data_IF_710051208901
#
_entry.id   IF_710051208901
#
_cell.length_a   1.000
_cell.length_b   1.000
_cell.length_c   1.000
_cell.angle_alpha   90.00
_cell.angle_beta   90.00
_cell.angle_gamma   90.00
#
_symmetry.space_group_name_H-M   'P 1'
#
loop_
_entity.id
_entity.type
_entity.pdbx_description
1 polymer ?
#
# COMPACT_ATOMS: atom_id res chain seq x y z
N UNK A 1 -2.22 -3.47 11.75
CA UNK A 1 -3.50 -3.33 10.57
C UNK A 1 -3.49 -4.83 10.34
N UNK A 2 -5.11 -5.14 9.40
CA UNK A 2 -5.58 -6.40 8.93
C UNK A 2 -5.17 -5.87 7.09
N UNK A 3 -4.33 -6.35 6.54
CA UNK A 3 -4.11 -6.87 4.81
C UNK A 3 -4.08 -7.83 4.36
N UNK A 4 -4.59 -7.69 3.01
CA UNK A 4 -4.41 -8.49 2.50
C UNK A 4 -3.67 -7.96 0.94
N UNK A 5 -2.79 -9.63 0.82
CA UNK A 5 -1.69 -8.92 -0.33
C UNK A 5 -1.71 -9.65 -1.76
N UNK A 6 -2.10 -9.35 -3.21
CA UNK A 6 -1.97 -10.32 -4.04
C UNK A 6 -1.01 -10.25 -4.95
N UNK A 7 -1.11 -11.01 -5.51
CA UNK A 7 -0.38 -11.53 -6.80
C UNK A 7 1.47 -11.51 -6.29
N UNK A 8 1.30 -12.66 -5.08
CA UNK A 8 2.51 -12.51 -4.03
C UNK A 8 2.94 -13.86 -5.08
N UNK A 9 4.31 -13.56 -5.01
CA UNK A 9 5.54 -14.93 -5.77
C UNK A 9 6.08 -15.43 -4.35
N UNK A 10 7.05 -16.49 -4.96
CA UNK A 10 6.82 -17.17 -3.43
C UNK A 10 8.30 -16.78 -2.97
N UNK A 11 8.77 -16.10 -3.71
CA UNK A 11 10.05 -15.34 -2.61
C UNK A 11 9.89 -14.13 -2.19
N UNK A 12 9.12 -13.72 -2.46
CA UNK A 12 8.31 -12.27 -2.04
C UNK A 12 7.66 -12.55 -0.14
N UNK A 13 7.41 -14.16 -0.36
CA UNK A 13 6.41 -14.49 1.05
C UNK A 13 7.24 -14.07 2.21
N UNK A 14 8.47 -15.11 1.76
CA UNK A 14 9.33 -14.92 3.47
C UNK A 14 9.88 -12.99 3.64
N UNK A 15 9.89 -12.04 2.51
CA UNK A 15 10.81 -11.28 2.44
C UNK A 15 9.66 -9.98 3.37
N UNK A 16 8.44 -10.54 3.26
CA UNK A 16 7.32 -9.64 3.49
C UNK A 16 6.84 -9.94 4.98
N UNK A 17 7.03 -11.34 5.23
CA UNK A 17 6.78 -12.09 6.81
C UNK A 17 8.05 -11.37 7.32
N UNK A 18 9.39 -11.22 7.23
CA UNK A 18 10.17 -10.71 7.53
C UNK A 18 10.37 -9.55 8.30
N UNK A 19 10.10 -8.57 7.11
CA UNK A 19 9.58 -6.90 7.29
C UNK A 19 8.87 -6.57 8.22
N UNK A 20 7.53 -7.73 8.46
CA UNK A 20 6.23 -7.51 8.98
C UNK A 20 6.65 -7.81 10.17
N UNK A 21 7.27 -8.65 10.98
CA UNK A 21 7.93 -8.92 11.99
C UNK A 21 6.67 -9.09 13.23
N UNK A 22 5.57 -9.86 12.94
CA UNK A 22 4.50 -10.26 12.89
C UNK A 22 3.28 -8.72 13.61
N UNK A 23 3.94 -7.73 13.04
CA UNK A 23 3.23 -6.17 13.64
C UNK A 23 1.53 -6.30 13.06
N UNK A 24 1.68 -6.62 12.00
CA UNK A 24 0.08 -6.77 11.08
C UNK A 24 0.16 -8.32 10.72
N UNK A 25 -1.34 -8.64 10.69
CA UNK A 25 -2.29 -9.50 10.35
C UNK A 25 -1.97 -9.68 8.36
N UNK A 26 -0.92 -10.07 7.86
CA UNK A 26 -1.12 -10.11 6.58
C UNK A 26 -1.70 -11.67 5.77
N UNK A 27 -2.95 -11.29 5.07
CA UNK A 27 -2.65 -12.63 4.37
C UNK A 27 -2.03 -12.53 2.86
N UNK A 28 -1.71 -13.40 2.73
CA UNK A 28 -0.47 -13.27 1.47
C UNK A 28 -1.36 -14.54 0.25
N UNK A 29 -1.91 -13.76 -1.13
CA UNK A 29 -2.29 -14.48 -2.20
C UNK A 29 -1.78 -14.60 -3.18
N UNK A 30 -1.46 -15.30 -4.01
CA UNK A 30 -0.23 -15.58 -5.13
C UNK A 30 -1.54 -15.46 -6.62
N UNK A 31 -2.99 -15.45 -6.66
CA UNK A 31 -3.58 -15.11 -7.55
C UNK A 31 -3.55 -12.94 -7.24
N UNK A 32 -3.75 -13.09 -8.70
CA UNK A 32 -3.83 -11.19 -9.06
C UNK A 32 -5.69 -11.24 -8.61
N UNK A 33 -5.63 -9.46 -8.27
CA UNK A 33 -6.66 -8.84 -7.92
C UNK A 33 -7.73 -8.71 -8.69
N UNK A 34 -8.66 -9.85 -8.55
CA UNK A 34 -10.13 -9.17 -9.61
C UNK A 34 -11.25 -9.74 -9.09
N UNK A 35 -12.61 -9.64 -9.58
CA UNK A 35 -13.96 -10.20 -9.28
C UNK A 35 -13.76 -11.58 -8.65
N UNK A 36 -13.05 -12.43 -9.19
CA UNK A 36 -13.27 -13.88 -7.93
C UNK A 36 -12.29 -13.72 -7.13
N UNK A 37 -11.14 -13.11 -7.02
CA UNK A 37 -10.30 -12.89 -5.80
C UNK A 37 -10.56 -11.51 -4.51
N UNK A 38 -11.64 -10.68 -5.12
CA UNK A 38 -12.00 -9.66 -3.99
C UNK A 38 -12.42 -10.30 -2.69
N UNK A 39 -12.96 -11.18 -2.96
CA UNK A 39 -13.57 -12.01 -1.43
C UNK A 39 -12.45 -11.73 -0.36
N UNK A 40 -11.17 -12.10 -0.99
CA UNK A 40 -10.12 -12.02 0.54
C UNK A 40 -9.94 -10.95 0.98
N UNK A 41 -10.37 -9.64 0.64
CA UNK A 41 -10.13 -8.37 1.26
C UNK A 41 -11.42 -8.15 1.93
N UNK A 42 -12.28 -9.44 2.30
CA UNK A 42 -13.53 -9.11 3.52
C UNK A 42 -12.64 -9.37 4.91
N UNK A 43 -13.22 -7.78 5.45
CA UNK A 43 -12.32 -7.82 6.74
C UNK A 43 -11.03 -7.36 7.30
N UNK A 44 -10.85 -7.08 5.87
CA UNK A 44 -9.41 -6.89 5.80
C UNK A 44 -9.61 -4.64 6.10
N UNK A 45 -8.31 -4.40 6.36
CA UNK A 45 -8.42 -2.75 6.37
C UNK A 45 -7.50 -2.03 4.99
N UNK A 46 -6.81 -2.96 4.64
CA UNK A 46 -5.67 -2.25 3.15
C UNK A 46 -5.63 -3.49 2.51
N UNK A 47 -5.07 -3.25 0.92
CA UNK A 47 -4.73 -3.98 0.29
C UNK A 47 -3.51 -3.98 -0.36
N UNK A 48 -3.05 -4.87 -0.82
CA UNK A 48 -1.61 -4.36 -1.16
C UNK A 48 -1.14 -4.83 -2.70
N UNK A 49 -1.01 -4.64 -3.58
CA UNK A 49 -1.29 -4.65 -5.01
C UNK A 49 0.12 -4.61 -5.87
N UNK A 50 0.31 -5.38 -7.05
CA UNK A 50 1.45 -4.97 -7.72
C UNK A 50 1.16 -4.90 -8.92
N UNK A 51 2.28 -3.66 -9.64
CA UNK A 51 1.99 -3.14 -10.71
C UNK A 51 1.08 -4.10 -11.65
N UNK A 52 1.35 -5.33 -11.72
CA UNK A 52 0.08 -5.70 -12.48
C UNK A 52 -1.44 -5.82 -12.63
N UNK A 53 -1.87 -5.66 -11.33
CA UNK A 53 -2.87 -5.83 -10.50
C UNK A 53 -3.67 -4.30 -10.96
N UNK A 54 -5.05 -4.68 -11.68
CA UNK A 54 -5.64 -3.14 -12.31
C UNK A 54 -6.86 -2.92 -11.57
N UNK A 55 -7.04 -1.54 -10.73
CA UNK A 55 -7.32 -1.10 -9.82
C UNK A 55 -8.03 -0.11 -10.65
N UNK A 56 -9.08 -0.33 -11.67
CA UNK A 56 -10.29 1.07 -12.28
C UNK A 56 -11.51 1.29 -10.90
N UNK A 57 -12.12 1.79 -11.50
CA UNK A 57 -13.19 2.68 -10.95
C UNK A 57 -14.44 1.36 -10.04
N UNK A 58 -14.83 0.20 -10.87
CA UNK A 58 -15.82 -0.75 -10.34
C UNK A 58 -14.86 -1.79 -9.44
N UNK A 59 -13.18 -2.00 -9.63
CA UNK A 59 -12.54 -3.04 -8.57
C UNK A 59 -12.51 -1.71 -7.43
N UNK A 60 -12.42 -0.36 -7.48
CA UNK A 60 -11.78 0.14 -6.04
C UNK A 60 -13.57 0.36 -5.88
N UNK A 61 -14.11 0.21 -6.20
CA UNK A 61 -16.38 0.84 -5.88
C UNK A 61 -16.25 -0.60 -4.65
N UNK A 62 -15.82 -1.87 -5.59
CA UNK A 62 -16.09 -2.87 -4.44
C UNK A 62 -15.10 -3.23 -3.51
N UNK A 63 -13.68 -2.59 -3.72
CA UNK A 63 -13.02 -2.37 -2.16
C UNK A 63 -13.52 -2.28 -1.10
N UNK A 64 -14.06 -0.81 -1.92
CA UNK A 64 -14.95 0.17 -0.88
C UNK A 64 -15.99 -0.43 -0.39
N UNK A 65 -16.96 -0.77 -1.07
CA UNK A 65 -17.98 -2.23 -0.08
C UNK A 65 -17.65 -2.71 0.76
N UNK A 66 -16.68 -3.63 0.50
CA UNK A 66 -15.68 -5.04 1.31
C UNK A 66 -15.18 -4.20 2.85
N UNK A 67 -15.03 -2.77 2.32
CA UNK A 67 -14.51 -2.09 3.91
C UNK A 67 -13.22 -1.59 3.57
N UNK A 68 -12.32 -1.37 2.51
CA UNK A 68 -10.85 -1.30 2.45
C UNK A 68 -10.88 0.49 2.28
N UNK A 69 -9.94 0.80 3.03
CA UNK A 69 -9.52 2.19 3.54
C UNK A 69 -8.40 2.54 2.46
N UNK A 70 -7.91 1.57 2.71
CA UNK A 70 -6.54 2.15 1.87
C UNK A 70 -5.48 0.90 1.22
N UNK A 71 -4.45 1.66 0.42
CA UNK A 71 -3.97 0.45 -0.82
C UNK A 71 -2.28 1.29 -0.76
N UNK A 72 -1.63 0.08 -0.73
CA UNK A 72 -0.68 -0.04 -1.00
C UNK A 72 0.01 -0.97 -2.77
N UNK A 73 0.57 0.39 -3.34
CA UNK A 73 1.12 -0.84 -4.83
C UNK A 73 2.85 -1.19 -3.86
N UNK A 74 3.08 -1.97 -4.76
CA UNK A 74 4.80 -2.20 -4.11
C UNK A 74 5.40 -2.21 -5.55
N UNK A 75 5.17 -1.12 -6.43
CA UNK A 75 6.02 -0.64 -7.65
C UNK A 75 5.82 1.23 -7.49
N UNK A 76 7.16 1.48 -8.36
CA UNK A 76 6.71 2.93 -8.43
C UNK A 76 6.01 3.80 -8.83
N UNK A 77 5.11 3.32 -9.92
CA UNK A 77 4.15 3.74 -10.53
C UNK A 77 3.04 3.32 -9.87
N UNK A 78 1.97 3.96 -10.42
CA UNK A 78 0.61 4.22 -10.05
C UNK A 78 -0.57 3.94 -11.07
N UNK A 79 0.12 3.88 -12.35
CA UNK A 79 -0.60 3.61 -13.51
C UNK A 79 -1.43 3.06 -13.47
N UNK A 80 -1.33 1.90 -13.33
CA UNK A 80 -3.13 0.79 -12.86
C UNK A 80 -3.78 0.99 -11.63
N UNK A 81 -3.93 2.53 -10.73
CA UNK A 81 -4.67 2.58 -10.03
C UNK A 81 -5.33 3.97 -10.32
N UNK A 82 -6.81 4.06 -10.68
CA UNK A 82 -7.63 4.96 -10.38
C UNK A 82 -6.98 6.03 -9.68
N UNK A 83 -6.12 6.71 -9.51
CA UNK A 83 -6.00 7.87 -8.28
C UNK A 83 -7.34 8.79 -8.13
N UNK A 84 -7.77 8.77 -8.46
CA UNK A 84 -9.12 10.70 -8.62
C UNK A 84 -10.39 9.46 -8.11
N UNK A 85 -10.70 8.01 -8.57
CA UNK A 85 -11.84 7.48 -8.21
C UNK A 85 -11.38 7.30 -6.58
N UNK A 86 -10.24 6.50 -6.38
CA UNK A 86 -9.80 6.49 -4.95
C UNK A 86 -9.88 7.44 -3.91
N UNK A 87 -9.79 8.76 -4.35
CA UNK A 87 -9.28 9.81 -3.77
C UNK A 87 -11.10 10.75 -3.33
N UNK A 88 -12.46 9.87 -4.68
CA UNK A 88 -13.24 10.08 -4.24
C UNK A 88 -14.11 9.39 -3.28
N UNK A 89 -13.42 8.04 -3.49
CA UNK A 89 -14.00 7.04 -2.58
C UNK A 89 -13.45 7.20 -0.74
N UNK A 90 -12.66 8.31 -1.00
CA UNK A 90 -11.68 8.41 0.22
C UNK A 90 -10.50 7.40 0.66
N UNK A 91 -9.95 6.84 -0.31
CA UNK A 91 -8.85 5.51 -0.24
C UNK A 91 -7.30 6.27 -0.25
N UNK A 92 -6.93 6.01 0.73
CA UNK A 92 -5.62 6.41 0.72
C UNK A 92 -4.42 5.56 -0.15
N UNK A 93 -3.86 5.86 -0.81
CA UNK A 93 -2.96 5.07 -1.85
C UNK A 93 -1.80 5.59 -1.42
N UNK A 94 -0.52 4.15 -1.36
CA UNK A 94 0.45 4.66 -0.94
C UNK A 94 1.53 3.38 -2.34
N UNK A 95 2.57 3.94 -2.77
CA UNK A 95 3.78 3.11 -3.83
C UNK A 95 4.91 2.91 -2.63
N UNK A 96 5.67 2.75 -3.44
CA UNK A 96 7.32 2.36 -3.13
C UNK A 96 8.41 2.96 -3.23
N UNK A 97 8.27 4.33 -2.77
CA UNK A 97 9.07 5.50 -4.21
C UNK A 97 10.90 5.32 -3.38
N UNK A 98 10.85 4.26 -2.51
CA UNK A 98 12.27 4.22 -2.23
C UNK A 98 13.40 3.82 -3.01
N UNK A 99 14.67 4.20 -3.12
CA UNK A 99 16.13 3.64 -3.98
C UNK A 99 16.08 2.29 -4.05
N UNK A 100 15.96 1.52 -2.93
CA UNK A 100 16.04 0.28 -2.56
C UNK A 100 15.02 -0.49 -3.39
N UNK A 101 15.21 -0.84 -5.03
CA UNK A 101 14.29 -1.61 -5.57
C UNK A 101 14.26 -3.09 -5.42
N UNK A 102 14.92 -3.77 -4.67
CA UNK A 102 15.33 -4.95 -4.85
C UNK A 102 13.66 -5.10 -4.04
N UNK A 103 13.31 -6.72 -4.30
CA UNK A 103 12.29 -7.60 -2.94
C UNK A 103 12.21 -7.15 -1.98
N UNK A 104 13.40 -6.79 -1.26
CA UNK A 104 13.48 -6.99 0.11
C UNK A 104 13.39 -5.33 0.37
N UNK A 105 13.72 -4.54 -0.08
CA UNK A 105 13.22 -2.66 -0.03
C UNK A 105 11.87 -2.58 -0.52
N UNK A 106 11.64 -3.22 -1.25
CA UNK A 106 9.78 -2.92 -1.29
C UNK A 106 9.19 -3.93 -0.04
N UNK A 107 9.85 -4.82 0.27
CA UNK A 107 9.04 -5.69 1.08
C UNK A 107 9.15 -4.73 2.48
N UNK A 108 10.06 -3.86 2.95
CA UNK A 108 10.66 -2.99 3.95
C UNK A 108 9.58 -1.97 4.16
N UNK A 109 10.03 -1.66 3.00
CA UNK A 109 8.94 0.01 2.42
C UNK A 109 7.43 -0.61 2.47
N UNK A 110 6.96 -1.62 2.25
CA UNK A 110 5.41 -1.71 2.37
C UNK A 110 5.08 -2.08 3.51
N UNK A 111 5.82 -2.53 4.57
CA UNK A 111 5.56 -3.00 5.82
C UNK A 111 6.05 -1.51 6.48
N UNK A 112 6.52 -0.24 6.23
CA UNK A 112 6.87 0.79 6.69
C UNK A 112 5.48 1.66 6.34
N UNK A 113 5.12 1.58 5.70
CA UNK A 113 3.72 2.38 5.09
C UNK A 113 2.27 1.50 5.92
N UNK A 114 2.39 0.67 6.53
CA UNK A 114 1.50 -0.32 6.81
C UNK A 114 1.54 0.89 8.64
N UNK A 115 3.07 0.48 9.31
CA UNK A 115 3.28 0.74 10.59
C UNK A 115 2.95 2.68 10.62
N UNK A 116 3.26 3.45 9.75
CA UNK A 116 3.08 4.72 9.68
C UNK A 116 0.94 4.86 10.01
N UNK A 117 0.67 3.97 9.25
CA UNK A 117 -1.15 4.23 8.86
C UNK A 117 -1.58 3.48 10.25
N UNK A 118 -0.72 2.78 11.21
CA UNK A 118 -1.22 1.99 12.02
C UNK A 118 -1.42 2.48 13.53
N UNK A 119 -0.31 3.93 13.14
CA UNK A 119 -0.03 4.70 13.86
C UNK A 119 -0.86 6.25 14.21
N UNK A 120 -1.52 6.08 12.78
CA UNK A 120 -2.26 7.40 12.50
C UNK A 120 -1.30 8.31 11.67
N UNK A 121 -0.32 8.25 11.05
CA UNK A 121 0.32 9.09 10.25
C UNK A 121 0.47 9.07 8.88
N UNK A 122 1.24 9.98 8.16
CA UNK A 122 0.85 9.93 6.85
C UNK A 122 2.42 9.12 6.09
N UNK A 123 2.38 8.36 5.17
CA UNK A 123 3.40 7.76 4.54
C UNK A 123 4.22 8.60 4.10
N UNK A 124 4.25 10.13 3.60
CA UNK A 124 4.94 10.80 3.41
C UNK A 124 5.34 10.75 1.80
N UNK A 125 6.29 10.67 1.74
CA UNK A 125 6.87 10.88 0.07
C UNK A 125 6.41 9.51 -0.85
N UNK A 126 5.67 8.46 0.06
CA UNK A 126 5.15 7.26 -0.87
C UNK A 126 3.85 7.80 -0.54
N UNK A 127 3.04 8.83 -0.20
CA UNK A 127 1.96 9.10 -0.41
C UNK A 127 1.44 9.68 -1.89
N UNK A 128 0.52 8.50 -2.30
CA UNK A 128 -0.17 9.15 -4.14
C UNK A 128 -1.23 9.75 -4.22
N UNK A 129 -1.88 10.22 -2.57
CA UNK A 129 -3.36 10.80 -2.79
C UNK A 129 -3.27 12.27 -3.45
N UNK A 130 -4.16 12.12 -4.58
CA UNK A 130 -4.31 13.60 -5.69
C UNK A 130 -5.61 14.85 -5.21
N UNK A 131 -5.88 14.56 -3.61
CA UNK A 131 -7.18 15.48 -3.08
C UNK A 131 -6.75 15.58 -1.74
N UNK A 132 -6.87 17.10 -1.14
CA UNK A 132 -6.97 17.01 0.48
C UNK A 132 -6.25 15.76 1.41
N UNK A 133 -5.29 15.48 1.97
CA UNK A 133 -5.80 14.11 2.60
C UNK A 133 -5.98 15.01 4.25
N UNK A 134 -6.41 14.11 4.79
CA UNK A 134 -6.65 14.68 6.44
C UNK A 134 -5.57 13.98 7.40
N UNK A 135 -4.91 13.49 6.62
CA UNK A 135 -3.93 12.43 7.60
C UNK A 135 -2.41 13.82 7.80
N UNK A 136 -2.06 13.55 8.86
CA UNK A 136 -0.97 14.42 9.58
C UNK A 136 0.25 14.02 8.99
N UNK A 137 1.09 15.03 7.60
CA UNK A 137 1.99 14.31 7.03
C UNK A 137 3.05 14.82 8.30
N UNK A 138 3.87 13.36 7.92
CA UNK A 138 5.21 13.25 9.00
C UNK A 138 6.20 14.20 8.26
N UNK A 139 6.60 15.13 9.26
CA UNK A 139 8.23 16.28 8.99
C UNK A 139 9.01 14.79 9.25
N UNK A 140 9.75 14.99 7.57
CA UNK A 140 11.05 14.18 7.94
C UNK A 140 11.91 15.51 8.40
N UNK A 141 12.83 15.79 9.48
CA UNK A 141 14.14 16.78 9.52
C UNK A 141 14.39 16.25 7.88
N UNK A 142 14.71 17.60 7.50
CA UNK A 142 15.49 18.14 6.38
C UNK A 142 16.84 17.74 7.03
N UNK A 143 18.32 17.09 6.56
CA UNK A 143 19.41 17.31 6.68
C UNK A 143 20.06 18.21 5.93
N UNK A 144 19.43 19.73 6.53
CA UNK A 144 20.15 20.68 6.51
C UNK A 144 21.50 20.23 7.52
N UNK A 145 22.62 20.07 6.65
CA UNK A 145 24.25 20.05 6.99
C UNK A 145 24.79 20.33 6.45
N UNK A 146 24.66 21.55 5.54
CA UNK A 146 25.55 22.52 5.83
C UNK A 146 27.44 22.81 6.07
N UNK A 147 28.31 21.92 5.62
CA UNK A 147 29.77 22.79 5.85
C UNK A 147 30.48 22.64 5.19
N UNK A 148 30.97 23.78 4.43
CA UNK A 148 31.80 24.28 3.85
C UNK A 148 32.52 23.34 2.48
#
# INVERSE_FOLDING_TARGET
>A
MKAVAYNIKDFEKELLARANGKVHDLTLISNALNYNTLHYASGKEVVIVSADDRLNADILDQLKEVGIQKIVTRSLNTDHIDLYRAADLNIQVANTPYPDRTAKGIAEQTIRNLNLWDSGRCVGTACCCVKDCSITPFNTPSDENHTR
#
